data_IF_754446670047
#
_entry.id   IF_754446670047
#
_cell.length_a   1.000
_cell.length_b   1.000
_cell.length_c   1.000
_cell.angle_alpha   90.00
_cell.angle_beta   90.00
_cell.angle_gamma   90.00
#
_symmetry.space_group_name_H-M   'P 1'
#
loop_
_entity.id
_entity.type
_entity.pdbx_description
1 polymer ?
#
# COMPACT_ATOMS: atom_id res chain seq x y z
N UNK A 1 22.56 -33.51 -6.96
CA UNK A 1 22.67 -33.66 -8.31
C UNK A 1 22.02 -31.83 -9.14
N UNK A 2 23.05 -30.77 -9.75
CA UNK A 2 22.88 -29.52 -10.07
C UNK A 2 21.91 -28.62 -9.49
N UNK A 3 22.80 -27.29 -8.81
CA UNK A 3 23.57 -26.32 -9.88
C UNK A 3 22.17 -25.41 -9.96
N UNK A 4 21.74 -24.39 -9.72
CA UNK A 4 23.13 -22.90 -9.27
C UNK A 4 22.48 -21.66 -9.70
N UNK A 5 23.00 -20.36 -8.99
CA UNK A 5 23.07 -19.40 -9.78
C UNK A 5 21.86 -18.78 -9.61
N UNK A 6 21.58 -17.55 -9.66
CA UNK A 6 22.30 -15.81 -8.82
C UNK A 6 21.91 -15.13 -9.26
N UNK A 7 21.58 -14.41 -7.97
CA UNK A 7 22.06 -12.66 -7.92
C UNK A 7 21.27 -11.48 -9.07
N UNK A 8 21.11 -10.39 -8.02
CA UNK A 8 20.40 -9.17 -9.11
C UNK A 8 20.19 -8.62 -8.68
N UNK A 9 20.52 -7.76 -7.93
CA UNK A 9 19.77 -6.88 -7.22
C UNK A 9 18.93 -5.72 -8.45
N UNK A 10 17.69 -6.01 -7.42
CA UNK A 10 16.73 -4.91 -7.92
C UNK A 10 16.18 -3.80 -6.94
N UNK A 11 17.53 -3.10 -6.49
CA UNK A 11 16.95 -1.70 -6.14
C UNK A 11 16.58 -1.14 -7.43
N UNK A 12 15.51 -0.93 -7.85
CA UNK A 12 14.90 0.36 -8.22
C UNK A 12 13.60 1.28 -7.48
N UNK A 13 14.92 1.94 -7.85
CA UNK A 13 14.31 3.36 -6.91
C UNK A 13 12.63 3.66 -7.00
N UNK A 14 12.47 3.77 -5.43
CA UNK A 14 11.43 4.89 -5.17
C UNK A 14 11.03 5.80 -5.97
N UNK A 15 10.47 5.67 -7.08
CA UNK A 15 9.59 6.30 -8.07
C UNK A 15 9.85 7.72 -6.57
N UNK A 16 9.78 9.02 -7.41
CA UNK A 16 9.19 10.33 -7.18
C UNK A 16 8.08 10.43 -8.04
N UNK A 17 6.75 10.75 -7.41
CA UNK A 17 5.71 11.47 -8.29
C UNK A 17 6.14 12.06 -9.33
N UNK A 18 6.50 11.97 -10.47
CA UNK A 18 6.99 12.99 -11.46
C UNK A 18 4.87 13.47 -11.67
N UNK A 19 4.79 14.39 -10.69
CA UNK A 19 4.05 15.43 -11.32
C UNK A 19 4.41 16.51 -12.41
N UNK A 20 4.44 15.51 -13.62
CA UNK A 20 4.72 15.79 -14.72
C UNK A 20 3.55 16.24 -15.39
N UNK A 21 2.93 17.30 -15.37
CA UNK A 21 1.72 18.12 -15.76
C UNK A 21 2.36 18.26 -17.24
N UNK A 22 2.30 16.98 -18.13
CA UNK A 22 2.27 17.09 -19.61
C UNK A 22 1.13 18.14 -19.87
N UNK A 23 0.90 19.53 -19.59
CA UNK A 23 -0.47 20.04 -20.20
C UNK A 23 0.54 20.48 -21.79
N UNK A 24 0.52 20.19 -22.76
CA UNK A 24 0.89 20.22 -23.81
C UNK A 24 0.14 21.89 -24.19
N UNK A 25 1.49 22.73 -23.67
CA UNK A 25 1.25 24.05 -23.94
C UNK A 25 1.64 24.05 -25.53
N UNK A 26 0.34 24.42 -26.23
CA UNK A 26 0.29 24.16 -27.76
C UNK A 26 1.18 25.94 -27.95
N UNK A 27 2.01 26.30 -27.36
CA UNK A 27 2.26 27.68 -27.89
C UNK A 27 2.54 28.01 -29.52
N UNK A 28 1.36 28.36 -30.40
CA UNK A 28 1.02 28.38 -31.21
C UNK A 28 1.71 30.26 -31.49
N UNK A 29 3.17 30.63 -31.21
CA UNK A 29 3.48 31.44 -31.56
C UNK A 29 3.30 31.89 -33.11
N UNK A 30 1.90 32.09 -33.26
CA UNK A 30 2.14 33.04 -35.02
C UNK A 30 1.46 34.19 -34.19
N UNK A 31 2.32 35.53 -34.66
CA UNK A 31 1.73 36.86 -33.95
C UNK A 31 0.24 36.65 -34.63
N UNK A 32 -0.16 37.89 -34.69
CA UNK A 32 -1.10 38.80 -34.54
C UNK A 32 -0.69 39.28 -35.82
N UNK A 33 -1.63 38.90 -37.13
CA UNK A 33 -1.80 40.16 -38.22
C UNK A 33 -3.14 40.31 -38.10
N UNK A 34 -3.15 41.45 -37.12
CA UNK A 34 -4.62 41.89 -37.30
C UNK A 34 -4.39 43.27 -38.59
N UNK A 35 -5.13 43.27 -39.25
CA UNK A 35 -4.85 44.18 -40.33
C UNK A 35 -5.44 45.11 -39.70
N UNK A 36 -4.37 46.14 -39.58
CA UNK A 36 -5.09 47.37 -39.70
C UNK A 36 -5.33 48.39 -40.41
N UNK A 37 -6.87 47.98 -40.83
CA UNK A 37 -7.63 49.03 -41.43
C UNK A 37 -7.56 50.04 -41.03
N UNK A 38 -6.58 50.91 -41.03
CA UNK A 38 -6.76 52.28 -40.81
C UNK A 38 -8.47 52.82 -41.90
N UNK A 39 -9.00 53.44 -41.28
CA UNK A 39 -10.11 54.43 -42.28
C UNK A 39 -9.45 55.12 -43.61
N UNK A 40 -9.24 54.65 -44.59
CA UNK A 40 -8.53 55.69 -45.53
C UNK A 40 -9.89 56.88 -45.94
N UNK A 41 -8.86 57.98 -45.92
CA UNK A 41 -9.56 59.01 -46.61
C UNK A 41 -10.56 58.89 -47.12
N UNK A 42 -11.64 59.65 -47.57
CA UNK A 42 -12.68 59.64 -48.38
C UNK A 42 -12.69 60.52 -50.11
N UNK A 43 -12.78 60.01 -50.74
CA UNK A 43 -12.28 60.80 -52.36
C UNK A 43 -13.84 60.85 -52.30
N UNK A 44 -14.06 62.47 -52.60
CA UNK A 44 -15.30 63.22 -53.45
C UNK A 44 -15.36 63.14 -54.65
N UNK A 45 -15.77 63.13 -54.96
CA UNK A 45 -16.13 63.80 -56.35
C UNK A 45 -18.01 64.37 -56.19
N UNK A 46 -18.03 65.50 -55.96
CA UNK A 46 -18.90 66.49 -56.40
C UNK A 46 -19.94 65.97 -57.56
N UNK A 47 -21.30 66.26 -56.91
CA UNK A 47 -22.26 66.37 -58.16
C UNK A 47 -23.62 66.69 -57.17
N UNK A 48 -23.31 68.06 -57.40
CA UNK A 48 -24.81 69.69 -57.22
C UNK A 48 -26.12 68.97 -57.75
N UNK A 49 -26.85 68.19 -56.80
CA UNK A 49 -28.17 68.48 -57.29
C UNK A 49 -29.46 68.77 -55.61
N UNK A 50 -30.01 70.04 -55.92
CA UNK A 50 -30.83 70.32 -54.94
C UNK A 50 -31.98 69.79 -54.39
N UNK A 51 -32.27 69.63 -53.23
CA UNK A 51 -33.66 69.63 -52.55
C UNK A 51 -33.91 68.64 -51.32
N UNK A 52 -34.15 68.98 -50.36
CA UNK A 52 -34.81 68.21 -49.29
C UNK A 52 -33.49 67.83 -48.21
N UNK A 53 -33.44 69.19 -47.32
CA UNK A 53 -32.36 69.05 -46.21
C UNK A 53 -32.80 67.80 -44.78
N UNK A 54 -34.12 67.94 -44.69
CA UNK A 54 -34.92 66.74 -43.55
C UNK A 54 -35.32 65.35 -43.22
N UNK A 55 -34.91 65.15 -44.59
CA UNK A 55 -35.05 63.72 -44.77
C UNK A 55 -33.72 62.13 -44.72
N UNK A 56 -32.93 63.13 -45.18
CA UNK A 56 -31.57 62.07 -45.20
C UNK A 56 -30.95 62.26 -43.88
N UNK A 57 -30.81 63.30 -42.94
CA UNK A 57 -30.28 63.05 -41.47
C UNK A 57 -31.11 62.90 -40.63
N UNK A 58 -32.71 61.96 -40.97
CA UNK A 58 -33.66 61.19 -40.20
C UNK A 58 -32.92 59.88 -40.30
N UNK A 59 -33.01 59.18 -41.60
CA UNK A 59 -32.18 57.75 -42.03
C UNK A 59 -30.93 57.52 -41.32
N UNK A 60 -29.75 58.59 -41.16
CA UNK A 60 -28.66 57.86 -40.40
C UNK A 60 -29.00 58.21 -38.90
N UNK A 61 -29.46 59.26 -38.91
CA UNK A 61 -29.47 59.17 -37.20
C UNK A 61 -30.59 58.16 -36.98
N UNK A 62 -30.93 57.28 -37.43
CA UNK A 62 -32.11 56.54 -37.23
C UNK A 62 -30.57 54.85 -37.02
N UNK A 63 -30.14 54.69 -37.95
CA UNK A 63 -28.96 53.90 -38.35
C UNK A 63 -28.01 53.37 -36.83
N UNK A 64 -27.57 55.01 -36.41
CA UNK A 64 -27.07 55.42 -35.23
C UNK A 64 -27.35 54.79 -33.96
N UNK A 65 -28.72 55.23 -34.00
CA UNK A 65 -29.59 54.27 -32.62
C UNK A 65 -30.22 53.32 -32.09
N UNK A 66 -29.89 52.13 -33.54
CA UNK A 66 -30.18 51.16 -33.57
C UNK A 66 -28.77 50.25 -33.36
N UNK A 67 -27.32 50.82 -33.56
CA UNK A 67 -26.26 50.34 -33.31
C UNK A 67 -25.93 51.06 -31.55
N UNK A 68 -26.79 52.11 -31.48
CA UNK A 68 -26.52 52.15 -30.00
C UNK A 68 -27.02 51.61 -28.98
N UNK A 69 -28.36 51.03 -29.52
CA UNK A 69 -29.40 50.04 -28.73
C UNK A 69 -28.86 48.82 -28.91
N UNK A 70 -28.50 48.01 -30.00
CA UNK A 70 -27.75 47.09 -30.08
C UNK A 70 -26.41 47.01 -29.32
N UNK A 71 -25.39 48.45 -28.88
CA UNK A 71 -24.46 48.14 -27.77
C UNK A 71 -25.00 47.89 -26.66
N UNK A 72 -25.76 48.84 -26.31
CA UNK A 72 -26.35 48.92 -24.68
C UNK A 72 -27.16 47.34 -24.88
N UNK A 73 -27.55 46.85 -25.40
CA UNK A 73 -27.73 45.32 -25.17
C UNK A 73 -26.76 44.63 -24.60
N UNK A 74 -25.85 44.21 -25.72
CA UNK A 74 -24.47 43.88 -25.25
C UNK A 74 -23.87 44.01 -24.34
N UNK A 75 -24.00 45.43 -23.83
CA UNK A 75 -23.41 45.96 -22.56
C UNK A 75 -24.33 45.18 -21.39
N UNK A 76 -25.68 45.56 -21.54
CA UNK A 76 -26.20 44.70 -20.38
C UNK A 76 -26.29 42.98 -20.25
N UNK A 77 -26.16 42.57 -21.54
CA UNK A 77 -25.49 41.00 -21.66
C UNK A 77 -24.42 40.45 -20.65
N UNK A 78 -23.30 41.41 -21.22
CA UNK A 78 -22.10 41.41 -20.78
C UNK A 78 -21.66 41.56 -18.83
N UNK A 79 -22.73 42.47 -18.63
CA UNK A 79 -22.86 43.11 -16.98
C UNK A 79 -23.69 41.69 -16.47
N UNK A 80 -24.57 41.00 -17.27
CA UNK A 80 -24.98 39.70 -16.45
C UNK A 80 -24.27 38.93 -16.51
N UNK A 81 -23.52 38.35 -17.38
CA UNK A 81 -22.27 37.81 -17.75
C UNK A 81 -21.51 37.64 -16.38
N UNK A 82 -21.02 38.93 -16.18
CA UNK A 82 -19.80 39.28 -15.25
C UNK A 82 -20.69 39.08 -13.55
N UNK A 83 -21.53 39.20 -13.97
CA UNK A 83 -22.67 38.64 -11.80
C UNK A 83 -22.79 37.34 -11.85
N UNK A 84 -22.82 37.08 -13.04
CA UNK A 84 -22.89 35.26 -12.72
C UNK A 84 -21.14 34.89 -12.63
N UNK A 85 -20.56 35.12 -13.64
CA UNK A 85 -18.91 35.22 -13.52
C UNK A 85 -18.19 35.02 -11.61
N UNK A 86 -18.73 36.55 -10.79
CA UNK A 86 -18.31 36.56 -9.81
C UNK A 86 -19.02 35.77 -8.77
N UNK A 87 -20.52 35.59 -8.93
CA UNK A 87 -21.33 34.06 -8.17
C UNK A 87 -20.45 32.70 -8.51
N UNK A 88 -19.98 32.41 -9.46
CA UNK A 88 -19.00 30.75 -9.66
C UNK A 88 -17.74 31.42 -8.98
N UNK A 89 -16.82 32.58 -9.19
CA UNK A 89 -15.78 32.41 -8.85
C UNK A 89 -16.08 32.29 -6.98
N UNK A 90 -16.98 32.92 -6.61
CA UNK A 90 -16.66 33.25 -5.13
C UNK A 90 -17.53 31.77 -4.12
N UNK A 91 -17.93 30.51 -5.44
CA UNK A 91 -18.31 29.44 -5.21
C UNK A 91 -17.25 28.08 -5.35
N UNK A 92 -16.12 28.87 -6.17
CA UNK A 92 -15.32 27.97 -6.67
C UNK A 92 -14.20 28.36 -5.21
N UNK A 93 -14.11 29.43 -4.69
CA UNK A 93 -13.10 29.79 -3.99
C UNK A 93 -13.58 29.29 -2.64
N UNK A 94 -14.57 28.98 -1.91
CA UNK A 94 -15.61 28.22 -1.22
C UNK A 94 -14.84 26.62 -1.06
N UNK A 95 -14.96 25.87 -1.93
CA UNK A 95 -14.84 24.67 -2.50
C UNK A 95 -13.07 24.61 -2.10
N UNK A 96 -12.54 25.72 -2.97
CA UNK A 96 -10.72 25.25 -2.88
C UNK A 96 -10.49 25.26 -1.03
N UNK A 97 -10.78 26.39 -0.84
CA UNK A 97 -10.77 26.73 1.07
C UNK A 97 -11.06 25.49 1.68
N UNK A 98 -12.23 24.47 1.36
CA UNK A 98 -13.04 23.61 1.82
C UNK A 98 -11.50 22.00 1.47
N UNK A 99 -11.45 22.26 0.42
CA UNK A 99 -10.81 21.34 -0.12
C UNK A 99 -9.17 21.01 0.33
N UNK A 100 -8.63 22.70 0.48
CA UNK A 100 -7.57 22.56 0.92
C UNK A 100 -7.54 22.34 3.01
N UNK A 101 -8.51 22.26 3.57
CA UNK A 101 -8.55 21.75 4.88
C UNK A 101 -8.74 20.32 4.92
N UNK A 102 -9.44 19.79 3.96
CA UNK A 102 -9.20 17.96 3.83
C UNK A 102 -8.34 17.69 3.74
N UNK A 103 -7.33 17.59 2.52
CA UNK A 103 -6.25 17.84 2.13
C UNK A 103 -5.55 17.60 3.55
N UNK A 104 -5.47 18.79 4.23
CA UNK A 104 -4.31 18.42 5.53
C UNK A 104 -4.78 18.20 6.45
N UNK A 105 -5.89 17.71 7.03
CA UNK A 105 -6.35 16.92 8.01
C UNK A 105 -6.07 15.35 6.85
N UNK A 106 -6.28 15.05 6.02
CA UNK A 106 -5.74 13.94 5.05
C UNK A 106 -4.12 13.85 5.70
N UNK A 107 -3.08 14.83 5.38
CA UNK A 107 -2.11 14.39 5.64
C UNK A 107 -1.57 14.35 6.96
N UNK A 108 -2.45 14.77 7.69
CA UNK A 108 -2.01 14.39 9.39
C UNK A 108 -2.27 13.37 9.49
N UNK A 109 -3.49 12.55 9.41
CA UNK A 109 -3.95 11.21 9.47
C UNK A 109 -2.79 10.47 9.08
N UNK A 110 -2.48 10.78 7.75
CA UNK A 110 -1.69 9.83 6.59
C UNK A 110 0.01 9.64 7.98
N UNK A 111 0.47 10.60 8.18
CA UNK A 111 1.42 10.74 9.21
C UNK A 111 1.34 9.74 10.35
N UNK A 112 0.37 10.14 10.85
CA UNK A 112 -0.43 9.29 12.57
C UNK A 112 0.35 7.93 12.08
N UNK A 113 -0.44 7.40 10.80
CA UNK A 113 -0.69 5.69 10.37
C UNK A 113 0.97 5.69 10.10
N UNK A 114 1.67 6.25 9.31
CA UNK A 114 3.34 5.73 9.22
C UNK A 114 3.80 5.87 10.73
N UNK A 115 3.81 6.61 11.40
CA UNK A 115 4.25 6.45 12.71
C UNK A 115 4.03 5.05 13.48
N UNK A 116 2.57 4.85 13.35
CA UNK A 116 2.03 3.73 14.00
C UNK A 116 2.60 2.52 13.51
N UNK A 117 2.53 2.50 11.85
CA UNK A 117 3.38 1.12 11.05
C UNK A 117 4.54 1.11 11.67
N UNK A 118 5.63 2.28 12.14
CA UNK A 118 7.00 2.01 11.74
C UNK A 118 6.96 1.15 13.41
N UNK A 119 6.68 1.76 14.34
CA UNK A 119 6.06 1.69 16.01
C UNK A 119 5.74 -0.34 15.69
N UNK A 120 4.60 -0.71 14.91
CA UNK A 120 4.40 -1.90 14.91
C UNK A 120 5.19 -2.99 14.13
N UNK A 121 6.01 -2.21 13.24
CA UNK A 121 7.04 -2.99 12.75
C UNK A 121 8.73 -2.95 13.59
N UNK A 122 8.74 -2.53 13.92
CA UNK A 122 9.91 -2.13 15.40
C UNK A 122 9.48 -3.36 16.16
N UNK A 123 8.08 -2.96 16.99
CA UNK A 123 7.89 -3.91 18.13
C UNK A 123 7.58 -5.87 17.63
N UNK A 124 7.09 -5.98 16.33
CA UNK A 124 7.28 -7.33 15.31
C UNK A 124 8.30 -8.25 15.45
N UNK A 125 9.91 -6.93 15.12
CA UNK A 125 10.84 -7.69 14.74
C UNK A 125 11.58 -7.91 16.27
N UNK A 126 10.92 -6.81 17.74
CA UNK A 126 11.91 -7.63 18.41
C UNK A 126 10.92 -8.81 19.08
N UNK A 127 9.16 -9.17 19.41
CA UNK A 127 8.59 -10.38 19.51
C UNK A 127 9.61 -11.19 18.84
N UNK A 128 9.70 -11.06 17.30
CA UNK A 128 10.43 -12.59 16.90
C UNK A 128 11.68 -12.98 17.26
N UNK A 129 12.41 -11.57 17.35
CA UNK A 129 13.95 -12.21 17.89
C UNK A 129 13.83 -12.61 19.61
N UNK A 130 12.58 -12.34 20.33
CA UNK A 130 12.28 -13.22 21.27
C UNK A 130 11.82 -14.61 21.70
N UNK A 131 10.83 -14.89 20.55
CA UNK A 131 10.05 -15.94 19.67
C UNK A 131 11.35 -16.82 18.98
N UNK A 132 12.15 -16.49 18.72
CA UNK A 132 13.70 -17.47 18.38
C UNK A 132 14.56 -18.15 19.64
N UNK A 133 14.57 -16.87 20.52
CA UNK A 133 15.86 -17.24 21.88
C UNK A 133 14.86 -18.23 22.33
N UNK A 134 13.55 -17.95 22.61
CA UNK A 134 12.86 -18.99 23.24
C UNK A 134 12.58 -20.22 22.64
N UNK A 135 12.45 -20.31 21.59
CA UNK A 135 12.45 -21.56 20.89
C UNK A 135 13.47 -22.11 20.70
N UNK A 136 15.06 -21.79 20.81
CA UNK A 136 16.31 -22.07 20.84
C UNK A 136 16.66 -22.92 22.21
N UNK A 137 15.52 -22.08 23.00
CA UNK A 137 16.25 -22.16 24.60
C UNK A 137 15.38 -23.67 25.13
N UNK A 138 13.99 -23.73 24.41
CA UNK A 138 13.17 -24.63 24.56
C UNK A 138 14.14 -25.98 23.78
N UNK A 139 14.31 -25.37 22.75
CA UNK A 139 14.91 -26.67 22.06
C UNK A 139 16.58 -27.58 22.81
N UNK A 140 17.35 -26.40 23.74
CA UNK A 140 18.55 -26.94 24.25
C UNK A 140 18.11 -27.75 25.26
N UNK A 141 16.79 -26.97 25.96
CA UNK A 141 16.31 -27.93 27.33
C UNK A 141 15.85 -29.08 27.27
N UNK A 142 15.46 -29.25 25.57
CA UNK A 142 14.44 -30.51 25.69
C UNK A 142 15.33 -31.30 25.51
N UNK A 143 16.65 -31.26 24.28
CA UNK A 143 17.73 -32.09 24.62
C UNK A 143 18.56 -32.57 25.50
N UNK A 144 18.61 -31.23 26.25
CA UNK A 144 19.17 -31.99 27.78
C UNK A 144 18.62 -32.45 28.87
N UNK A 145 17.34 -32.52 28.75
CA UNK A 145 16.38 -33.86 29.94
C UNK A 145 16.66 -34.69 28.66
N UNK A 146 16.48 -34.45 27.64
CA UNK A 146 16.47 -36.14 26.78
C UNK A 146 17.90 -36.99 26.53
N UNK A 147 18.83 -36.85 27.24
CA UNK A 147 20.03 -37.12 26.57
C UNK A 147 20.38 -38.62 27.37
N UNK A 148 19.99 -38.91 28.89
CA UNK A 148 19.94 -39.80 29.41
C UNK A 148 18.90 -40.66 28.67
N UNK A 149 17.92 -40.09 27.69
CA UNK A 149 16.89 -41.17 27.43
C UNK A 149 17.47 -41.79 26.26
N UNK A 150 17.08 -43.14 26.11
CA UNK A 150 17.09 -44.35 25.25
C UNK A 150 15.67 -44.78 24.50
N UNK A 151 15.49 -44.29 22.84
CA UNK A 151 13.92 -44.72 23.00
C UNK A 151 14.11 -46.44 22.17
N UNK A 152 13.47 -47.34 22.51
CA UNK A 152 13.23 -48.66 21.74
C UNK A 152 11.87 -48.36 20.69
N UNK A 153 11.94 -48.96 20.02
CA UNK A 153 11.47 -49.16 19.33
C UNK A 153 11.00 -50.39 18.59
N UNK A 154 9.74 -51.29 18.06
CA UNK A 154 9.50 -52.37 17.81
C UNK A 154 9.07 -53.42 18.84
N UNK A 155 9.14 -53.34 19.88
CA UNK A 155 9.03 -54.45 20.87
C UNK A 155 7.18 -54.52 20.86
N UNK A 156 7.28 -55.92 20.85
CA UNK A 156 5.61 -56.49 20.23
C UNK A 156 5.09 -56.00 22.22
N UNK A 157 3.58 -55.31 22.29
CA UNK A 157 3.06 -55.26 22.73
C UNK A 157 2.85 -56.30 23.53
N UNK A 158 2.04 -56.16 24.93
CA UNK A 158 1.34 -57.53 25.19
C UNK A 158 0.33 -56.80 26.18
N UNK A 159 -0.93 -57.43 26.82
CA UNK A 159 -1.86 -57.15 27.66
C UNK A 159 -1.03 -56.80 28.78
N UNK A 160 -1.47 -56.24 30.03
CA UNK A 160 -0.91 -56.02 31.26
C UNK A 160 0.69 -56.46 31.20
N UNK A 161 1.68 -55.74 30.23
CA UNK A 161 2.89 -56.19 30.69
C UNK A 161 3.55 -55.26 31.78
N UNK A 162 4.12 -55.89 32.22
CA UNK A 162 5.46 -55.13 33.01
C UNK A 162 6.75 -54.60 31.66
N UNK A 163 6.52 -53.14 31.57
CA UNK A 163 7.19 -52.57 30.67
C UNK A 163 9.11 -53.21 30.89
N UNK A 164 9.21 -52.23 32.50
CA UNK A 164 10.60 -52.37 33.11
C UNK A 164 11.21 -54.00 33.17
N UNK A 165 10.45 -55.08 33.31
CA UNK A 165 10.81 -56.53 32.56
C UNK A 165 11.50 -56.53 31.50
N UNK A 166 10.34 -56.56 30.85
CA UNK A 166 10.83 -56.58 29.09
C UNK A 166 12.20 -55.66 28.70
N UNK A 167 12.54 -54.90 29.07
CA UNK A 167 13.26 -53.67 28.25
C UNK A 167 14.57 -53.81 29.64
N UNK A 168 14.59 -54.90 30.64
CA UNK A 168 15.82 -55.33 31.53
C UNK A 168 16.01 -56.78 31.52
N UNK A 169 15.14 -57.14 30.75
CA UNK A 169 15.38 -58.82 29.55
C UNK A 169 16.20 -58.48 28.23
N UNK A 170 15.78 -57.81 27.48
CA UNK A 170 16.26 -56.89 26.33
C UNK A 170 18.21 -56.51 26.89
N UNK A 171 18.28 -55.58 27.20
CA UNK A 171 19.77 -54.85 28.14
C UNK A 171 20.48 -55.93 28.23
N UNK A 172 19.96 -57.42 29.36
CA UNK A 172 20.48 -58.45 29.68
C UNK A 172 21.43 -59.06 28.69
N UNK A 173 20.15 -59.42 27.88
CA UNK A 173 20.73 -60.20 26.73
C UNK A 173 21.49 -59.89 25.81
N UNK A 174 22.02 -58.13 25.66
CA UNK A 174 22.55 -57.19 25.34
C UNK A 174 24.18 -57.11 26.02
N UNK A 175 23.93 -56.97 26.99
CA UNK A 175 25.24 -56.77 27.95
C UNK A 175 24.67 -57.58 29.21
N UNK A 176 25.27 -59.12 28.82
CA UNK A 176 25.28 -59.62 30.12
C UNK A 176 25.85 -59.48 31.62
N UNK A 177 26.67 -58.73 31.74
CA UNK A 177 27.65 -58.47 32.44
C UNK A 177 27.05 -56.99 33.62
N UNK A 178 25.96 -56.64 32.86
CA UNK A 178 25.27 -55.91 33.80
C UNK A 178 24.21 -56.13 34.42
N UNK A 179 23.80 -57.84 34.20
CA UNK A 179 22.55 -58.23 34.69
C UNK A 179 22.46 -57.95 36.33
N UNK A 180 23.81 -58.06 37.17
CA UNK A 180 23.11 -57.55 38.73
C UNK A 180 22.90 -56.03 38.30
N UNK A 181 23.40 -55.28 37.46
CA UNK A 181 22.89 -53.48 38.02
C UNK A 181 21.75 -53.07 37.45
N UNK A 182 21.11 -54.03 35.94
CA UNK A 182 20.46 -53.35 35.36
C UNK A 182 19.15 -52.96 35.97
N UNK A 183 18.59 -53.40 36.71
CA UNK A 183 17.57 -52.72 37.81
C UNK A 183 17.59 -51.45 38.42
N UNK A 184 18.93 -51.37 38.87
CA UNK A 184 19.59 -50.37 39.34
C UNK A 184 19.69 -48.74 38.32
N UNK A 185 19.89 -49.20 37.25
CA UNK A 185 20.26 -47.97 36.24
C UNK A 185 19.50 -47.70 35.40
N UNK A 186 18.57 -48.66 35.78
CA UNK A 186 17.03 -47.79 35.21
C UNK A 186 16.21 -47.12 35.62
N UNK A 187 15.78 -45.88 35.68
CA UNK A 187 15.50 -45.00 36.37
C UNK A 187 13.54 -45.23 35.75
N UNK A 188 13.24 -44.51 34.88
CA UNK A 188 11.96 -44.50 34.47
C UNK A 188 12.05 -45.40 33.32
N UNK A 189 10.92 -46.23 32.96
CA UNK A 189 10.54 -46.84 31.64
C UNK A 189 9.25 -46.99 31.68
N UNK A 190 8.80 -46.29 30.19
CA UNK A 190 7.27 -46.23 29.85
C UNK A 190 7.13 -46.48 28.37
N UNK A 191 6.13 -47.16 28.36
CA UNK A 191 5.32 -46.55 26.46
C UNK A 191 4.74 -45.19 26.53
N UNK A 192 5.21 -45.07 24.85
CA UNK A 192 4.99 -43.31 24.83
C UNK A 192 3.33 -43.68 23.91
N UNK A 193 2.20 -42.48 24.43
CA UNK A 193 1.33 -42.52 24.03
C UNK A 193 -0.19 -43.51 23.77
N UNK A 194 -0.89 -43.12 23.18
CA UNK A 194 -1.88 -44.24 22.98
C UNK A 194 -1.53 -45.55 22.36
N UNK A 195 -2.40 -46.59 22.56
CA UNK A 195 -2.03 -48.18 21.88
C UNK A 195 -2.42 -47.68 20.15
N UNK A 196 -2.12 -48.02 19.09
CA UNK A 196 -2.61 -47.71 18.07
C UNK A 196 -2.44 -49.01 17.02
N UNK A 197 -3.11 -49.24 16.91
CA UNK A 197 -4.04 -50.15 15.78
C UNK A 197 -3.23 -50.67 14.59
N UNK A 198 -2.28 -52.10 15.28
CA UNK A 198 -1.46 -52.64 14.50
C UNK A 198 0.13 -52.23 14.86
N UNK A 199 0.26 -51.15 15.19
CA UNK A 199 1.95 -50.58 15.74
C UNK A 199 2.30 -50.72 17.35
N UNK A 200 2.99 -51.32 17.67
CA UNK A 200 3.38 -51.34 18.72
C UNK A 200 4.10 -50.01 19.18
N UNK A 201 3.68 -49.39 20.39
CA UNK A 201 4.17 -48.21 21.02
C UNK A 201 5.43 -48.20 21.09
N UNK A 202 6.03 -46.64 21.28
CA UNK A 202 7.38 -46.61 21.50
C UNK A 202 8.20 -46.49 23.13
N UNK A 203 9.00 -47.12 23.34
CA UNK A 203 9.68 -47.19 24.59
C UNK A 203 10.70 -46.13 25.04
N UNK A 204 10.43 -44.97 25.70
CA UNK A 204 11.33 -44.33 26.39
C UNK A 204 11.93 -44.84 27.51
N UNK A 205 13.55 -45.16 27.83
CA UNK A 205 13.86 -45.47 28.96
C UNK A 205 14.73 -44.26 29.39
N UNK A 206 14.81 -44.19 30.74
CA UNK A 206 15.77 -43.06 31.08
C UNK A 206 16.72 -44.05 31.90
N UNK A 207 18.00 -43.39 31.49
CA UNK A 207 19.23 -44.29 32.97
C UNK A 207 19.17 -43.34 34.05
N UNK A 208 19.38 -43.78 35.05
CA UNK A 208 19.66 -43.10 36.73
C UNK A 208 20.97 -42.60 36.19
N UNK A 209 21.52 -41.61 36.52
CA UNK A 209 23.12 -40.82 36.54
C UNK A 209 23.79 -41.78 37.79
#
# INVERSE_FOLDING_TARGET
>A
MANSKANGKAIKALLPHDYACQEAMETNLRGTKNLLTSPGKAALPLKKQRGHEEAAISAEASVILAAVESLKNSIEELRGDLKQNTLTIASIVKAVDFNSGEIKDLKEKNKGMTEEIKLLKATNLDLTAKLLRVEKMTEDQESYKRQWNLRLNDLKEEKDEDTRKKVAGVLIKILPHWAEKVELILDTVHRLGTPLNGRPRQIILQFSL
#
